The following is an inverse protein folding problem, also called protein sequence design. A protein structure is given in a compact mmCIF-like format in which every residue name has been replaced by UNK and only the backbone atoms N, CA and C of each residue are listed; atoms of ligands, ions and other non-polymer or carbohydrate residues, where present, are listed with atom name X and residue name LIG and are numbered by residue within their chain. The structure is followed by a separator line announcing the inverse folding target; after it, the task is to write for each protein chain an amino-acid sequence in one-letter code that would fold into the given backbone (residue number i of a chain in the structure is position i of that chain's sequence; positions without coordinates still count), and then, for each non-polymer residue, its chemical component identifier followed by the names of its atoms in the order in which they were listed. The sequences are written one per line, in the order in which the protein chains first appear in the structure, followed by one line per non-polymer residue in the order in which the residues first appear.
data_IF_657501283812
#
_entry.id   IF_657501283812
#
_cell.length_a   1.000
_cell.length_b   1.000
_cell.length_c   1.000
_cell.angle_alpha   90.00
_cell.angle_beta   90.00
_cell.angle_gamma   90.00
#
_symmetry.space_group_name_H-M   'P 1'
#
loop_
_entity.id
_entity.type
_entity.pdbx_description
1 polymer ?
#
# COMPACT_ATOMS: atom_id res chain seq x y z
N UNK A 1 -26.58 -5.40 -11.38
CA UNK A 1 -25.72 -4.92 -10.42
C UNK A 1 -26.08 -3.57 -9.84
N UNK A 2 -26.56 -3.05 -8.71
CA UNK A 2 -26.79 -1.82 -8.47
C UNK A 2 -25.38 -1.61 -7.96
N UNK A 3 -25.23 -0.20 -7.97
CA UNK A 3 -23.90 0.64 -7.69
C UNK A 3 -23.59 0.30 -6.35
N UNK A 4 -22.53 0.11 -6.21
CA UNK A 4 -22.12 0.02 -4.38
C UNK A 4 -22.54 1.50 -3.74
N UNK A 5 -22.33 2.39 -4.72
CA UNK A 5 -22.94 3.46 -4.06
C UNK A 5 -24.46 4.10 -3.63
N UNK A 6 -24.71 3.16 -4.81
CA UNK A 6 -26.59 3.85 -4.73
C UNK A 6 -26.76 2.30 -3.65
N UNK A 7 -26.13 1.13 -3.67
CA UNK A 7 -26.50 0.46 -2.40
C UNK A 7 -26.44 0.90 -1.10
N UNK A 8 -24.83 1.85 -0.77
CA UNK A 8 -25.30 2.72 0.63
C UNK A 8 -25.80 3.48 0.54
N UNK A 9 -25.92 4.54 -0.58
CA UNK A 9 -27.11 5.65 -0.63
C UNK A 9 -28.53 4.93 0.05
N UNK A 10 -28.70 3.71 -0.63
CA UNK A 10 -30.39 3.41 0.03
C UNK A 10 -30.58 3.03 1.35
N UNK A 11 -29.42 2.50 1.96
CA UNK A 11 -29.63 2.33 3.69
C UNK A 11 -29.37 3.67 4.13
N UNK A 12 -28.53 4.50 3.50
CA UNK A 12 -28.13 5.90 4.45
C UNK A 12 -29.74 6.30 4.31
N UNK A 13 -30.39 6.81 3.18
CA UNK A 13 -31.47 7.10 3.50
C UNK A 13 -32.75 6.49 4.08
N UNK A 14 -32.77 5.55 4.46
CA UNK A 14 -33.45 4.94 5.41
C UNK A 14 -33.44 5.10 7.12
N UNK A 15 -31.98 5.57 7.01
CA UNK A 15 -31.20 5.95 8.30
C UNK A 15 -30.94 7.04 8.94
N UNK A 16 -31.42 7.75 7.68
CA UNK A 16 -31.39 9.38 7.77
C UNK A 16 -32.43 10.09 8.78
N UNK A 17 -33.13 10.03 8.33
CA UNK A 17 -34.32 10.65 9.22
C UNK A 17 -34.48 10.35 10.90
N UNK A 18 -34.26 9.16 11.45
CA UNK A 18 -33.87 8.53 12.50
C UNK A 18 -32.90 9.46 13.14
N UNK A 19 -31.46 9.56 12.25
CA UNK A 19 -30.36 10.17 12.56
C UNK A 19 -30.53 11.33 13.03
N UNK A 20 -31.22 12.28 12.05
CA UNK A 20 -31.56 13.81 11.54
C UNK A 20 -32.05 14.23 12.53
N UNK A 21 -33.92 13.62 13.21
CA UNK A 21 -34.53 13.99 14.18
C UNK A 21 -34.29 13.72 15.67
N UNK A 22 -32.69 12.72 15.64
CA UNK A 22 -32.17 12.84 16.78
C UNK A 22 -31.07 13.71 17.35
N UNK A 23 -31.02 14.74 17.86
CA UNK A 23 -29.94 16.37 17.53
C UNK A 23 -28.90 15.42 18.68
N UNK A 24 -29.04 14.80 19.70
CA UNK A 24 -27.66 14.00 20.43
C UNK A 24 -26.95 13.36 19.80
N UNK A 25 -27.70 12.15 19.10
CA UNK A 25 -27.44 11.29 17.99
C UNK A 25 -26.34 11.73 16.39
N UNK A 26 -26.73 13.25 16.36
CA UNK A 26 -26.31 13.42 14.96
C UNK A 26 -25.03 14.13 15.57
N UNK A 27 -24.93 15.26 16.67
CA UNK A 27 -24.13 15.43 17.68
C UNK A 27 -22.83 14.56 17.43
N UNK A 28 -22.98 13.48 18.30
CA UNK A 28 -22.27 12.33 18.61
C UNK A 28 -21.55 12.16 17.41
N UNK A 29 -22.09 11.46 15.93
CA UNK A 29 -21.74 11.17 14.58
C UNK A 29 -21.02 12.14 14.11
N UNK A 30 -21.38 14.07 13.82
CA UNK A 30 -20.59 14.85 13.47
C UNK A 30 -19.12 14.92 14.42
N UNK A 31 -19.16 14.90 15.62
CA UNK A 31 -18.10 14.76 16.42
C UNK A 31 -16.92 13.86 16.16
N UNK A 32 -17.52 12.90 15.87
CA UNK A 32 -16.74 11.41 15.02
C UNK A 32 -15.47 12.41 13.49
N UNK A 33 -16.38 13.14 12.98
CA UNK A 33 -15.80 13.95 12.00
C UNK A 33 -14.13 14.36 11.82
N UNK A 34 -13.90 14.96 13.51
CA UNK A 34 -12.85 14.74 14.19
C UNK A 34 -11.88 14.17 14.64
N UNK A 35 -12.59 13.32 14.07
CA UNK A 35 -11.58 12.09 14.94
C UNK A 35 -10.09 11.43 13.66
N UNK A 36 -9.22 10.86 13.85
CA UNK A 36 -7.87 10.67 13.55
C UNK A 36 -8.26 9.84 12.37
N UNK A 37 -9.84 9.46 12.09
CA UNK A 37 -9.87 8.16 11.27
C UNK A 37 -10.37 9.24 10.06
N UNK A 38 -10.96 10.28 9.89
CA UNK A 38 -11.63 10.87 9.07
C UNK A 38 -10.28 12.11 8.57
N UNK A 39 -9.28 12.47 9.66
CA UNK A 39 -8.73 13.36 9.12
C UNK A 39 -7.43 12.43 7.72
N UNK A 40 -7.43 11.49 8.02
CA UNK A 40 -6.60 10.55 6.94
C UNK A 40 -7.05 10.36 5.61
N UNK A 41 -6.83 10.80 4.50
CA UNK A 41 -7.37 10.55 3.58
C UNK A 41 -6.42 9.32 2.97
N UNK A 42 -7.50 8.33 2.67
CA UNK A 42 -7.36 7.03 1.69
C UNK A 42 -5.98 7.46 0.77
N UNK A 43 -5.36 6.19 0.58
CA UNK A 43 -4.45 6.33 -0.69
C UNK A 43 -5.33 6.29 -1.90
N UNK A 44 -6.53 5.78 -1.72
CA UNK A 44 -6.73 5.63 -3.10
C UNK A 44 -7.77 6.87 -3.43
N UNK A 45 -7.55 7.58 -2.48
CA UNK A 45 -8.02 9.12 -3.07
C UNK A 45 -6.71 10.21 -2.91
N UNK A 46 -5.51 9.61 -3.34
CA UNK A 46 -4.57 10.38 -3.24
C UNK A 46 -3.78 10.39 -4.64
N UNK A 47 -3.57 11.53 -5.19
CA UNK A 47 -2.25 11.47 -6.27
C UNK A 47 -1.14 11.34 -5.40
N UNK A 48 -0.20 10.32 -6.10
CA UNK A 48 0.85 10.27 -5.80
C UNK A 48 1.93 10.26 -6.78
N UNK A 49 3.27 10.72 -6.62
CA UNK A 49 4.45 11.03 -7.36
C UNK A 49 5.47 10.07 -6.60
N UNK A 50 6.33 9.14 -7.89
CA UNK A 50 7.85 8.99 -7.21
C UNK A 50 8.92 9.34 -7.45
N UNK A 51 9.69 9.29 -6.46
CA UNK A 51 11.20 9.77 -6.51
C UNK A 51 12.08 9.39 -7.57
N UNK A 52 11.59 7.80 -7.89
CA UNK A 52 12.27 7.21 -8.87
C UNK A 52 11.70 7.15 -10.64
N UNK A 53 10.58 8.10 -10.54
CA UNK A 53 10.14 7.71 -11.75
C UNK A 53 10.77 8.20 -12.74
N UNK A 54 10.86 7.31 -13.94
CA UNK A 54 11.92 7.53 -14.77
C UNK A 54 11.46 8.53 -15.90
N UNK A 55 10.27 8.90 -15.99
CA UNK A 55 9.60 9.95 -17.05
C UNK A 55 9.82 11.87 -16.01
N UNK A 56 10.69 11.70 -15.16
CA UNK A 56 10.84 13.51 -14.77
C UNK A 56 12.20 13.45 -15.28
N UNK A 57 12.52 13.64 -16.47
CA UNK A 57 13.32 14.34 -17.40
C UNK A 57 12.89 15.92 -18.09
N UNK A 58 14.11 16.27 -18.05
CA UNK A 58 13.36 17.37 -19.25
C UNK A 58 12.86 17.00 -20.52
N UNK A 59 13.26 16.01 -21.45
CA UNK A 59 12.51 15.93 -22.53
C UNK A 59 11.54 15.76 -22.76
N UNK A 60 10.45 15.51 -21.01
CA UNK A 60 9.02 15.43 -20.72
C UNK A 60 8.24 16.21 -20.36
N UNK A 61 9.04 17.23 -20.75
CA UNK A 61 8.87 18.63 -20.02
C UNK A 61 8.56 18.97 -18.51
N UNK A 62 9.52 18.14 -17.69
CA UNK A 62 9.93 18.26 -16.28
C UNK A 62 10.40 19.90 -16.25
N UNK A 63 10.44 20.82 -15.20
CA UNK A 63 10.57 22.10 -15.24
C UNK A 63 11.74 21.33 -14.09
N UNK A 64 12.92 21.51 -14.18
CA UNK A 64 13.94 20.91 -13.39
C UNK A 64 14.80 22.15 -13.16
N UNK A 65 15.34 22.44 -11.89
CA UNK A 65 16.34 23.34 -11.71
C UNK A 65 17.56 23.43 -10.35
N UNK A 66 18.68 23.09 -10.40
CA UNK A 66 19.07 23.59 -12.03
C UNK A 66 19.22 22.35 -13.00
N UNK A 67 18.59 23.24 -14.61
CA UNK A 67 18.47 22.22 -15.49
C UNK A 67 19.03 20.86 -15.98
N UNK A 68 20.16 20.66 -15.89
CA UNK A 68 21.08 19.51 -15.62
C UNK A 68 21.30 18.70 -14.51
N UNK A 69 20.89 18.76 -13.59
CA UNK A 69 21.05 18.90 -11.91
C UNK A 69 20.56 17.22 -12.07
N UNK A 70 19.44 16.83 -12.61
CA UNK A 70 18.95 14.99 -12.99
C UNK A 70 19.92 14.40 -13.36
N UNK A 71 20.64 14.84 -14.75
CA UNK A 71 21.71 14.15 -15.66
C UNK A 71 22.33 14.01 -14.61
N UNK A 72 23.27 14.89 -14.06
CA UNK A 72 24.72 14.89 -13.34
C UNK A 72 24.38 14.02 -11.75
N UNK A 73 23.11 14.12 -11.59
CA UNK A 73 22.60 13.08 -10.46
C UNK A 73 22.98 13.97 -9.53
N UNK A 74 22.69 15.57 -9.43
CA UNK A 74 22.56 16.34 -8.02
C UNK A 74 21.30 16.50 -7.52
N UNK A 75 21.40 17.46 -6.98
CA UNK A 75 20.06 17.58 -5.38
C UNK A 75 19.41 18.55 -6.41
N UNK A 76 18.18 18.63 -6.67
CA UNK A 76 17.28 19.70 -7.53
C UNK A 76 16.22 19.98 -7.27
N UNK A 77 15.49 21.45 -7.42
CA UNK A 77 13.95 21.73 -7.57
C UNK A 77 13.55 20.90 -8.58
N UNK A 78 11.91 20.36 -8.69
CA UNK A 78 11.27 20.31 -10.17
C UNK A 78 9.71 20.81 -9.81
N UNK A 79 9.45 21.72 -10.42
CA UNK A 79 7.92 22.12 -10.40
C UNK A 79 6.92 20.98 -11.14
N UNK A 80 6.33 20.84 -10.06
CA UNK A 80 5.69 19.78 -10.45
C UNK A 80 3.21 20.92 -10.49
N UNK A 81 3.31 20.82 -11.56
CA UNK A 81 2.35 21.22 -12.38
C UNK A 81 0.86 20.32 -12.54
N UNK A 82 -0.05 20.84 -13.12
CA UNK A 82 -1.23 19.86 -13.93
C UNK A 82 -0.87 19.04 -14.75
N UNK A 83 -0.24 19.95 -16.10
CA UNK A 83 0.25 19.10 -17.39
C UNK A 83 1.17 18.28 -16.83
N UNK A 84 2.27 18.44 -15.92
CA UNK A 84 3.29 17.35 -15.62
C UNK A 84 2.51 16.14 -14.70
N UNK A 85 1.99 16.27 -13.86
CA UNK A 85 0.72 15.16 -13.21
C UNK A 85 -0.41 14.25 -14.28
N UNK A 86 -0.63 15.28 -14.78
CA UNK A 86 -1.42 13.99 -16.29
C UNK A 86 -0.18 13.24 -16.52
N UNK A 87 0.64 13.68 -17.56
CA UNK A 87 1.74 12.90 -18.14
C UNK A 87 2.10 11.83 -16.71
N UNK A 88 3.02 12.03 -15.59
CA UNK A 88 3.21 11.10 -14.69
C UNK A 88 1.81 10.03 -14.48
N UNK A 89 0.36 10.97 -14.08
CA UNK A 89 -0.81 9.96 -13.77
C UNK A 89 -1.17 8.88 -14.47
N UNK A 90 -0.84 9.23 -16.09
CA UNK A 90 -1.55 8.95 -17.17
C UNK A 90 -1.57 7.46 -17.05
N UNK A 91 -3.14 6.69 -17.49
CA UNK A 91 -3.48 5.36 -17.30
C UNK A 91 -2.81 4.44 -17.91
N UNK A 92 -1.81 3.88 -17.58
CA UNK A 92 -1.51 2.66 -18.74
C UNK A 92 -2.21 1.82 -19.55
N UNK A 93 -2.63 1.51 -20.61
CA UNK A 93 -3.48 0.35 -20.79
C UNK A 93 -2.47 -0.69 -21.74
N UNK A 94 -2.78 -1.89 -21.32
CA UNK A 94 -1.74 -3.15 -22.16
C UNK A 94 -2.51 -4.02 -22.85
N UNK A 95 -3.29 -3.99 -24.18
CA UNK A 95 -3.86 -4.15 -24.72
C UNK A 95 -3.56 -6.09 -25.39
N UNK A 96 -4.66 -6.81 -25.04
CA UNK A 96 -4.00 -7.40 -26.78
C UNK A 96 -3.99 -7.49 -27.70
N UNK A 97 -2.64 -7.76 -28.46
CA UNK A 97 -1.71 -8.83 -27.78
C UNK A 97 -0.92 -9.00 -27.25
N UNK A 98 -0.73 -7.65 -26.44
CA UNK A 98 0.59 -7.67 -25.53
C UNK A 98 1.79 -6.58 -25.97
N UNK A 99 2.31 -6.65 -25.17
CA UNK A 99 3.57 -5.27 -25.70
C UNK A 99 4.70 -6.03 -25.21
N UNK A 100 5.64 -5.72 -25.67
CA UNK A 100 7.01 -6.25 -24.60
C UNK A 100 7.17 -5.08 -23.59
N UNK A 101 7.54 -5.80 -22.55
CA UNK A 101 8.31 -4.79 -21.34
C UNK A 101 8.98 -3.92 -21.67
N UNK A 102 9.83 -4.11 -22.41
CA UNK A 102 10.91 -2.76 -23.37
C UNK A 102 9.93 -1.42 -23.30
N UNK A 103 8.62 -1.94 -23.93
CA UNK A 103 7.57 -0.68 -24.25
C UNK A 103 6.74 0.15 -22.85
N UNK A 104 6.18 -0.77 -22.37
CA UNK A 104 5.70 -1.01 -21.23
C UNK A 104 6.37 -0.08 -20.23
N UNK A 105 7.76 -0.40 -20.09
CA UNK A 105 7.86 0.23 -19.00
C UNK A 105 8.75 1.64 -19.10
N UNK A 106 9.15 2.72 -20.24
CA UNK A 106 8.85 3.99 -20.01
C UNK A 106 7.83 5.07 -19.62
N UNK A 107 6.57 3.54 -20.16
CA UNK A 107 4.99 4.74 -19.89
C UNK A 107 4.31 4.70 -18.73
N UNK A 108 4.98 3.36 -17.83
CA UNK A 108 4.90 3.73 -16.59
C UNK A 108 6.20 4.54 -15.43
N UNK A 109 6.98 4.85 -16.52
CA UNK A 109 8.25 5.13 -15.60
C UNK A 109 8.60 4.47 -14.18
N UNK A 110 8.64 3.03 -14.83
CA UNK A 110 9.35 1.91 -13.87
C UNK A 110 10.30 1.33 -14.63
N UNK A 111 11.18 0.40 -14.22
CA UNK A 111 12.42 -0.58 -14.47
C UNK A 111 12.19 -1.42 -15.31
N UNK A 112 12.22 -2.50 -15.57
CA UNK A 112 12.12 -3.59 -16.57
C UNK A 112 12.11 -4.65 -15.25
N UNK A 113 13.59 -4.63 -14.22
CA UNK A 113 12.86 -5.58 -12.76
C UNK A 113 11.68 -5.73 -12.63
N UNK A 114 11.29 -4.61 -12.33
CA UNK A 114 9.59 -3.89 -11.60
C UNK A 114 9.12 -4.95 -12.65
N UNK A 115 8.65 -5.06 -14.19
CA UNK A 115 7.72 -5.56 -14.57
C UNK A 115 8.40 -7.40 -14.59
N UNK A 116 9.47 -7.56 -15.02
CA UNK A 116 10.29 -9.16 -14.81
C UNK A 116 9.39 -9.17 -12.97
N UNK A 117 9.60 -8.44 -11.98
CA UNK A 117 8.90 -9.38 -10.93
C UNK A 117 7.56 -9.23 -10.67
N UNK A 118 7.04 -8.67 -11.65
CA UNK A 118 5.13 -8.70 -11.92
C UNK A 118 4.36 -9.78 -12.45
N UNK A 119 5.49 -9.86 -13.45
CA UNK A 119 5.36 -11.53 -14.65
C UNK A 119 5.53 -13.04 -14.02
N UNK A 120 6.39 -12.98 -12.66
CA UNK A 120 6.70 -14.00 -12.04
C UNK A 120 6.10 -14.50 -10.95
N UNK A 121 4.66 -13.23 -10.53
CA UNK A 121 3.75 -13.04 -9.49
C UNK A 121 2.73 -13.60 -10.15
N UNK A 122 2.18 -13.62 -11.73
CA UNK A 122 0.87 -14.27 -12.14
C UNK A 122 0.84 -13.40 -12.06
N UNK A 123 0.82 -11.74 -12.28
CA UNK A 123 -0.19 -10.47 -12.24
C UNK A 123 -0.22 -9.87 -13.99
N UNK A 124 0.42 -10.30 -14.82
CA UNK A 124 0.04 -10.28 -16.33
C UNK A 124 0.05 -12.00 -16.89
N UNK A 125 -1.11 -11.78 -17.88
CA UNK A 125 -0.87 -12.54 -18.89
C UNK A 125 0.37 -12.26 -19.39
N UNK A 126 0.92 -13.68 -20.22
CA UNK A 126 2.66 -13.78 -20.67
C UNK A 126 2.63 -14.68 -21.82
N UNK A 127 2.69 -14.34 -23.14
CA UNK A 127 3.58 -15.40 -24.17
C UNK A 127 4.63 -15.04 -24.78
N UNK A 128 4.90 -15.67 -24.55
CA UNK A 128 6.82 -16.49 -24.91
C UNK A 128 6.66 -16.36 -26.39
N UNK A 129 7.26 -15.66 -27.56
CA UNK A 129 7.27 -15.60 -29.27
C UNK A 129 8.58 -15.82 -29.59
N UNK A 130 9.15 -17.11 -29.83
CA UNK A 130 10.38 -17.27 -30.25
C UNK A 130 10.62 -15.89 -31.59
N UNK A 131 11.96 -15.52 -31.65
CA UNK A 131 12.09 -14.50 -33.23
C UNK A 131 11.52 -13.39 -33.04
N UNK A 132 10.52 -12.62 -32.33
CA UNK A 132 9.73 -11.77 -32.06
C UNK A 132 10.81 -10.80 -32.40
N UNK A 133 10.38 -9.92 -33.67
CA UNK A 133 11.18 -8.52 -34.46
C UNK A 133 12.13 -9.18 -35.03
N UNK A 134 12.56 -10.12 -35.27
CA UNK A 134 13.90 -11.29 -35.46
C UNK A 134 15.02 -11.21 -34.29
N UNK A 135 14.70 -11.20 -33.05
CA UNK A 135 15.21 -11.45 -31.86
C UNK A 135 15.73 -12.68 -31.91
N UNK A 136 17.19 -12.86 -32.02
CA UNK A 136 17.56 -14.16 -31.94
C UNK A 136 17.56 -14.74 -30.39
N UNK A 137 17.42 -15.63 -29.84
CA UNK A 137 17.72 -16.18 -28.68
C UNK A 137 16.69 -17.09 -27.74
N UNK A 138 16.77 -16.59 -26.57
CA UNK A 138 15.63 -16.52 -25.40
C UNK A 138 14.18 -16.13 -25.91
N UNK A 139 12.45 -16.86 -26.24
CA UNK A 139 11.59 -16.28 -26.04
C UNK A 139 11.54 -14.81 -25.55
N UNK A 140 11.02 -13.99 -26.37
CA UNK A 140 10.22 -12.45 -25.85
C UNK A 140 8.66 -12.68 -25.05
N UNK A 141 8.97 -11.95 -24.06
CA UNK A 141 7.86 -11.96 -23.52
C UNK A 141 6.62 -10.98 -23.94
N UNK A 142 5.64 -11.27 -24.66
CA UNK A 142 4.63 -10.29 -24.64
C UNK A 142 3.68 -10.58 -23.73
N UNK A 143 3.62 -9.03 -22.43
CA UNK A 143 2.73 -9.33 -21.41
C UNK A 143 1.43 -8.63 -21.91
N UNK A 144 0.24 -8.73 -21.38
CA UNK A 144 -0.94 -8.54 -21.15
C UNK A 144 -1.38 -8.01 -19.76
N UNK A 145 -1.95 -7.20 -20.07
CA UNK A 145 -2.26 -6.54 -18.37
C UNK A 145 -4.52 -6.78 -18.42
N UNK A 146 -4.89 -7.25 -17.32
CA UNK A 146 -6.04 -7.88 -17.32
C UNK A 146 -7.01 -6.35 -17.22
N UNK A 147 -6.19 -5.72 -16.26
CA UNK A 147 -6.68 -4.31 -15.94
C UNK A 147 -5.66 -3.17 -15.96
N UNK A 148 -6.49 -1.77 -16.99
CA UNK A 148 -5.35 -0.82 -17.03
C UNK A 148 -4.11 -0.72 -15.41
N UNK A 149 -3.15 -0.40 -15.80
CA UNK A 149 -2.14 0.03 -14.56
C UNK A 149 -1.77 1.56 -14.23
N UNK A 150 -1.50 1.88 -13.14
CA UNK A 150 -1.56 2.61 -12.13
C UNK A 150 0.08 3.10 -11.78
N UNK A 151 0.65 3.91 -12.75
CA UNK A 151 1.58 4.48 -12.73
C UNK A 151 2.38 4.41 -11.40
N UNK A 152 1.47 5.08 -10.76
CA UNK A 152 1.77 6.03 -9.17
C UNK A 152 1.62 4.98 -8.10
N UNK A 153 0.91 3.93 -8.27
CA UNK A 153 0.72 2.59 -7.57
C UNK A 153 1.67 2.13 -7.19
N UNK A 154 2.40 1.48 -6.14
CA UNK A 154 3.29 0.30 -5.84
C UNK A 154 2.93 -0.57 -6.44
N UNK A 155 2.24 -1.38 -6.61
CA UNK A 155 2.45 -2.78 -7.35
C UNK A 155 1.80 -2.30 -9.14
N UNK A 156 1.96 -1.37 -9.61
CA UNK A 156 1.08 -0.82 -10.88
C UNK A 156 -0.29 -1.12 -10.95
N UNK A 157 -1.17 -1.97 -10.19
CA UNK A 157 -2.51 -2.01 -10.52
C UNK A 157 -3.68 -0.75 -9.45
N UNK A 158 -3.75 -0.34 -9.95
CA UNK A 158 -4.91 0.63 -9.32
C UNK A 158 -5.36 0.31 -7.97
N UNK A 159 -5.82 1.31 -7.43
CA UNK A 159 -6.56 0.81 -6.17
C UNK A 159 -7.98 -0.23 -6.23
N UNK A 160 -8.43 -1.09 -5.01
CA UNK A 160 -9.58 -1.83 -5.27
C UNK A 160 -10.45 -1.26 -5.75
N UNK A 161 -11.40 -1.51 -6.81
CA UNK A 161 -12.78 -1.28 -7.27
C UNK A 161 -13.79 -0.49 -6.26
N UNK A 162 -13.70 -1.05 -5.22
CA UNK A 162 -14.72 -0.37 -4.26
C UNK A 162 -14.42 0.86 -3.81
N UNK A 163 -13.17 0.91 -3.66
CA UNK A 163 -12.35 2.44 -3.15
C UNK A 163 -12.46 3.91 -4.33
N UNK A 164 -13.03 2.87 -5.44
CA UNK A 164 -13.25 4.38 -6.22
C UNK A 164 -12.63 3.57 -7.86
N UNK A 165 -12.80 3.63 -9.01
CA UNK A 165 -12.43 3.78 -10.30
C UNK A 165 -11.78 5.03 -10.79
N UNK A 166 -12.22 6.22 -9.92
CA UNK A 166 -12.55 7.52 -10.76
C UNK A 166 -10.17 7.91 -10.17
N UNK A 167 -9.76 7.12 -9.97
CA UNK A 167 -8.11 6.90 -9.47
C UNK A 167 -7.46 7.82 -10.89
N UNK A 168 -7.84 7.07 -12.41
CA UNK A 168 -7.18 7.98 -13.68
C UNK A 168 -7.84 9.83 -13.44
N UNK A 169 -8.74 10.01 -12.92
CA UNK A 169 -9.51 11.05 -13.26
C UNK A 169 -9.21 12.38 -12.33
N UNK A 170 -8.49 11.99 -10.86
CA UNK A 170 -7.69 12.45 -9.72
C UNK A 170 -6.96 13.98 -9.92
N UNK A 171 -6.38 13.67 -11.69
CA UNK A 171 -5.43 15.13 -11.76
C UNK A 171 -6.48 16.40 -12.19
N UNK A 172 -7.63 15.39 -12.73
CA UNK A 172 -8.61 16.41 -13.10
C UNK A 172 -9.62 17.35 -11.97
N UNK A 173 -9.07 16.92 -10.88
CA UNK A 173 -9.50 17.12 -9.45
C UNK A 173 -9.40 18.16 -8.92
N UNK A 174 -8.14 18.45 -9.28
CA UNK A 174 -7.07 19.65 -9.03
C UNK A 174 -6.76 20.81 -9.89
N UNK A 175 -7.33 22.15 -9.04
CA UNK A 175 -6.83 23.60 -9.42
C UNK A 175 -6.42 23.56 -10.59
N UNK A 176 -6.72 24.36 -11.46
CA UNK A 176 -6.27 24.32 -12.94
C UNK A 176 -4.78 25.15 -12.39
N UNK A 177 -4.76 25.96 -12.20
CA UNK A 177 -3.28 27.02 -11.35
C UNK A 177 -2.49 26.14 -10.30
N UNK A 178 -2.52 25.09 -9.92
CA UNK A 178 -1.97 24.25 -8.65
C UNK A 178 -0.52 23.90 -9.64
N UNK A 179 0.41 24.43 -8.72
CA UNK A 179 2.02 24.27 -9.02
C UNK A 179 2.32 24.06 -7.64
N UNK A 180 3.25 23.18 -7.36
CA UNK A 180 3.96 23.17 -6.25
C UNK A 180 5.67 22.81 -6.76
N UNK A 181 6.75 23.63 -5.99
CA UNK A 181 7.98 23.43 -5.90
C UNK A 181 8.36 21.92 -4.96
N UNK A 182 9.27 21.29 -5.62
CA UNK A 182 9.31 19.67 -4.91
C UNK A 182 10.91 19.72 -4.68
N UNK A 183 12.15 19.43 -3.90
CA UNK A 183 13.24 18.80 -3.84
C UNK A 183 13.48 17.48 -3.85
N UNK A 184 14.01 17.06 -4.82
CA UNK A 184 14.65 16.01 -5.15
C UNK A 184 16.51 15.71 -4.79
N UNK A 185 17.04 14.42 -4.33
CA UNK A 185 17.76 14.93 -3.90
C UNK A 185 18.12 12.99 -4.48
N UNK A 186 19.40 12.57 -4.44
CA UNK A 186 20.22 11.71 -4.81
C UNK A 186 20.48 11.26 -4.13
N UNK A 187 20.52 9.43 -3.86
CA UNK A 187 20.22 8.30 -2.71
C UNK A 187 21.81 8.00 -3.18
N UNK A 188 22.72 7.78 -2.31
CA UNK A 188 24.01 7.34 -2.97
C UNK A 188 23.98 6.23 -1.86
N UNK A 189 24.70 5.22 -2.23
CA UNK A 189 25.38 3.41 -1.47
C UNK A 189 26.29 4.24 -0.67
N UNK A 190 27.09 3.37 0.35
CA UNK A 190 28.12 3.85 0.89
C UNK A 190 29.02 3.29 0.18
N UNK A 191 28.89 2.63 -1.45
CA UNK A 191 30.13 2.02 -2.11
C UNK A 191 30.27 3.04 -3.46
N UNK A 192 29.15 4.33 -2.84
CA UNK A 192 29.42 5.38 -3.96
C UNK A 192 27.77 4.93 -5.08
N UNK A 193 27.22 3.62 -5.23
CA UNK A 193 26.60 3.34 -6.49
C UNK A 193 25.37 4.24 -6.30
N UNK A 194 24.73 4.97 -7.31
CA UNK A 194 23.85 5.78 -7.34
C UNK A 194 22.22 4.87 -7.51
N UNK A 195 21.12 4.54 -6.33
CA UNK A 195 20.29 3.26 -6.70
C UNK A 195 19.15 4.15 -7.16
N UNK A 196 18.79 4.97 -6.53
CA UNK A 196 17.82 6.00 -6.79
C UNK A 196 17.44 7.44 -6.64
N UNK A 197 16.46 8.09 -6.44
CA UNK A 197 16.28 9.34 -6.24
C UNK A 197 15.17 9.21 -5.45
N UNK A 198 15.49 10.13 -4.38
CA UNK A 198 14.19 10.07 -3.15
C UNK A 198 13.63 11.69 -2.88
N UNK A 199 12.92 11.81 -2.58
CA UNK A 199 11.65 13.15 -2.36
C UNK A 199 12.38 13.74 -0.96
N UNK A 200 12.35 15.60 -0.83
CA UNK A 200 12.61 16.11 0.37
C UNK A 200 11.10 16.66 0.80
N UNK A 201 10.79 15.48 2.02
CA UNK A 201 8.85 16.10 2.08
C UNK A 201 9.33 17.63 2.21
N UNK A 202 8.18 18.72 1.97
CA UNK A 202 8.53 19.80 2.14
C UNK A 202 8.24 20.43 3.58
N UNK A 203 7.29 19.04 4.13
CA UNK A 203 6.35 19.48 5.20
C UNK A 203 7.59 19.09 6.95
N UNK A 204 8.02 18.04 6.68
CA UNK A 204 8.83 17.50 7.52
C UNK A 204 10.59 17.70 6.93
N UNK A 205 10.98 17.70 6.12
CA UNK A 205 12.31 17.66 5.19
C UNK A 205 13.19 16.23 5.35
N UNK A 206 12.10 15.35 5.51
CA UNK A 206 12.42 14.14 5.10
C UNK A 206 12.67 13.26 4.22
N UNK A 207 13.67 12.68 3.63
CA UNK A 207 13.80 11.57 2.49
C UNK A 207 12.34 10.80 2.27
N UNK A 208 12.04 10.57 1.12
CA UNK A 208 10.98 9.67 1.12
C UNK A 208 11.13 9.05 -0.38
N UNK A 209 10.09 7.89 -0.64
CA UNK A 209 10.29 7.47 -1.73
C UNK A 209 8.97 8.48 -2.32
N UNK A 210 7.81 8.74 -2.00
CA UNK A 210 6.60 9.03 -2.60
C UNK A 210 6.50 9.94 -1.77
N UNK A 211 5.57 10.97 -2.54
CA UNK A 211 4.81 12.22 -2.02
C UNK A 211 3.28 12.23 -2.57
N UNK A 212 2.35 12.12 -1.64
CA UNK A 212 1.06 12.18 -1.90
C UNK A 212 0.44 13.62 -1.88
N UNK A 213 -0.64 13.92 -2.49
CA UNK A 213 -1.39 14.92 -2.75
C UNK A 213 -2.63 14.34 -2.74
N UNK A 214 -3.17 14.69 -1.33
CA UNK A 214 -4.66 14.09 -1.25
C UNK A 214 -5.82 15.20 -2.20
N UNK A 215 -6.51 14.49 -2.70
CA UNK A 215 -7.84 15.47 -3.86
C UNK A 215 -8.73 14.87 -2.71
N UNK A 216 -9.72 16.22 -3.16
CA UNK A 216 -11.23 16.14 -2.20
C UNK A 216 -11.49 14.86 -3.22
N UNK A 217 -12.45 14.08 -2.14
CA UNK A 217 -12.70 12.93 -2.69
C UNK A 217 -14.27 13.84 -3.27
N UNK A 218 -15.06 12.90 -4.02
CA UNK A 218 -16.23 13.29 -4.51
C UNK A 218 -16.89 12.13 -3.52
N UNK A 219 -17.14 12.97 -2.10
CA UNK A 219 -17.97 12.17 -1.18
C UNK A 219 -19.53 12.05 -1.82
N UNK A 220 -20.03 11.14 -1.06
CA UNK A 220 -21.07 10.82 -1.53
C UNK A 220 -22.27 11.70 -0.89
N UNK A 221 -21.61 12.77 -0.07
CA UNK A 221 -22.54 14.10 0.37
C UNK A 221 -22.63 14.63 -1.08
N UNK A 222 -22.03 14.90 -2.30
CA UNK A 222 -21.93 15.16 -3.65
C UNK A 222 -23.14 14.73 -4.56
N UNK A 223 -22.82 13.57 -4.59
CA UNK A 223 -23.91 12.29 -5.15
C UNK A 223 -25.22 12.48 -4.83
N UNK A 224 -25.47 12.85 -3.41
CA UNK A 224 -26.87 12.58 -2.68
C UNK A 224 -26.41 14.24 -1.79
N UNK A 225 -27.02 14.98 -2.94
CA UNK A 225 -28.15 16.15 -2.52
C UNK A 225 -28.73 15.50 -1.62
N UNK A 226 -29.17 14.76 -0.59
CA UNK A 226 -29.69 14.20 0.14
C UNK A 226 -30.60 15.07 1.17
N UNK A 227 -31.38 15.77 0.08
CA UNK A 227 -32.11 16.72 0.68
C UNK A 227 -31.72 17.84 1.73
N UNK A 228 -30.08 17.61 1.81
CA UNK A 228 -29.61 18.36 3.25
C UNK A 228 -29.91 19.98 2.58
N UNK A 229 -30.05 20.83 3.12
CA UNK A 229 -30.59 21.57 2.50
C UNK A 229 -29.57 23.30 3.49
N UNK A 230 -28.46 23.55 2.18
CA UNK A 230 -27.28 24.39 2.52
C UNK A 230 -28.34 25.13 3.78
N UNK A 231 -27.85 24.79 4.97
CA UNK A 231 -28.74 25.50 6.48
C UNK A 231 -28.27 24.49 7.93
N UNK A 232 -28.51 22.96 7.12
CA UNK A 232 -28.92 22.26 8.43
C UNK A 232 -27.42 21.91 8.91
N UNK A 233 -26.25 21.40 8.28
CA UNK A 233 -24.77 21.61 8.71
C UNK A 233 -24.16 22.83 8.37
N UNK A 234 -23.46 23.29 9.78
CA UNK A 234 -22.66 24.34 9.39
C UNK A 234 -21.65 23.93 9.17
N UNK A 235 -20.90 24.79 8.75
CA UNK A 235 -19.37 24.58 8.04
C UNK A 235 -17.84 24.24 8.78
N UNK A 236 -18.84 24.26 9.81
CA UNK A 236 -17.44 23.79 10.69
C UNK A 236 -17.79 22.03 11.56
N UNK A 237 -18.77 21.61 10.66
CA UNK A 237 -19.28 19.94 11.02
C UNK A 237 -19.02 19.06 9.54
N UNK A 238 -18.27 19.91 8.32
CA UNK A 238 -17.85 19.28 7.62
C UNK A 238 -16.17 18.67 7.42
N UNK A 239 -15.94 17.77 7.44
CA UNK A 239 -14.79 16.57 7.29
C UNK A 239 -13.38 18.00 7.07
N UNK A 240 -12.43 18.21 7.41
CA UNK A 240 -11.46 19.38 7.51
C UNK A 240 -10.90 19.20 6.23
N UNK A 241 -11.10 20.07 5.27
CA UNK A 241 -10.63 19.99 3.60
C UNK A 241 -9.13 19.57 3.55
N UNK A 242 -8.77 18.24 2.93
CA UNK A 242 -7.36 18.07 3.11
C UNK A 242 -6.25 19.33 2.08
N UNK A 243 -5.06 19.36 2.70
CA UNK A 243 -4.42 20.20 2.22
C UNK A 243 -3.70 19.58 0.56
N UNK A 244 -4.27 20.25 -0.38
CA UNK A 244 -4.01 20.06 -1.53
C UNK A 244 -2.58 20.70 -1.98
N UNK A 245 -1.60 19.59 -1.15
CA UNK A 245 -0.01 20.01 -1.61
C UNK A 245 0.85 18.19 -1.58
N UNK A 246 1.53 18.39 -2.15
CA UNK A 246 2.41 16.69 -2.12
C UNK A 246 3.52 16.99 -0.56
N UNK A 247 3.25 16.07 0.64
CA UNK A 247 3.90 16.39 1.82
C UNK A 247 4.23 14.16 1.72
N UNK A 248 4.74 13.90 2.68
CA UNK A 248 4.91 12.30 2.46
C UNK A 248 3.47 11.91 3.18
N UNK A 249 3.76 10.18 3.36
CA UNK A 249 2.81 9.43 4.30
C UNK A 249 2.64 9.64 5.44
N UNK A 250 3.59 9.87 5.99
CA UNK A 250 3.52 10.28 7.74
C UNK A 250 2.53 11.91 7.99
N UNK A 251 3.12 12.91 7.22
CA UNK A 251 2.53 14.38 6.98
C UNK A 251 1.02 14.16 6.66
N UNK A 252 0.36 13.67 6.05
CA UNK A 252 -0.78 13.77 5.36
C UNK A 252 -1.35 12.93 5.91
N UNK A 253 -0.83 11.99 6.79
CA UNK A 253 -1.18 10.83 7.60
C UNK A 253 -2.02 9.82 6.48
N UNK A 254 -1.51 9.64 5.29
CA UNK A 254 -2.20 9.19 4.18
C UNK A 254 -2.29 7.32 4.51
N UNK A 255 -3.50 7.05 4.78
CA UNK A 255 -3.78 5.43 5.26
C UNK A 255 -3.86 4.97 3.91
N UNK A 256 -3.63 2.91 4.05
CA UNK A 256 -3.79 2.67 2.85
C UNK A 256 -5.32 1.59 3.39
N UNK A 257 -5.88 1.56 2.15
CA UNK A 257 -7.05 0.50 2.49
C UNK A 257 -7.01 -0.49 1.55
N UNK A 258 -7.71 -1.75 2.29
CA UNK A 258 -7.93 -2.64 1.53
C UNK A 258 -8.62 -3.65 2.50
N UNK A 259 -9.43 -4.11 0.84
CA UNK A 259 -10.80 -4.75 1.42
C UNK A 259 -10.28 -5.95 2.21
N UNK A 260 -9.42 -6.87 2.60
CA UNK A 260 -9.34 -7.97 3.20
C UNK A 260 -8.96 -7.45 5.24
N UNK A 261 -8.99 -6.05 5.22
CA UNK A 261 -8.78 -5.58 6.77
C UNK A 261 -10.07 -5.89 7.49
N UNK A 262 -10.01 -6.56 8.76
CA UNK A 262 -11.21 -6.61 9.65
C UNK A 262 -12.21 -5.62 9.81
N UNK A 263 -11.76 -4.12 9.88
CA UNK A 263 -12.53 -3.25 9.80
C UNK A 263 -12.81 -2.30 8.43
N UNK A 264 -12.30 -3.38 7.50
CA UNK A 264 -12.33 -2.13 5.47
C UNK A 264 -14.04 -1.91 5.43
N UNK A 265 -14.96 -3.16 5.81
CA UNK A 265 -16.12 -2.06 5.76
C UNK A 265 -16.59 -0.84 6.21
N UNK A 266 -16.24 -0.97 7.85
CA UNK A 266 -16.92 -0.19 8.62
C UNK A 266 -16.28 1.26 7.88
N UNK A 267 -14.71 0.99 7.72
CA UNK A 267 -13.78 2.25 6.96
C UNK A 267 -14.85 2.53 5.79
N UNK A 268 -15.12 2.11 4.81
CA UNK A 268 -15.52 2.70 3.45
C UNK A 268 -16.76 2.90 3.64
N UNK A 269 -17.78 2.13 4.63
CA UNK A 269 -19.20 3.10 4.53
C UNK A 269 -18.85 4.65 5.23
N UNK A 270 -17.67 4.56 6.48
CA UNK A 270 -17.29 5.58 6.98
C UNK A 270 -16.75 6.82 6.13
N UNK A 271 -16.25 6.85 5.43
CA UNK A 271 -15.92 7.80 4.35
C UNK A 271 -16.61 8.19 3.31
N UNK A 272 -17.61 7.21 2.88
CA UNK A 272 -18.16 7.22 1.82
C UNK A 272 -19.44 8.53 2.47
N UNK A 273 -20.04 7.97 4.13
CA UNK A 273 -21.21 8.74 4.55
C UNK A 273 -20.84 10.10 5.08
N UNK A 274 -19.36 10.32 5.04
CA UNK A 274 -18.68 11.28 5.82
C UNK A 274 -18.84 11.36 7.47
N UNK A 275 -19.04 10.23 8.14
CA UNK A 275 -19.01 9.57 9.34
C UNK A 275 -20.48 9.33 9.81
N UNK A 276 -21.49 9.91 9.58
CA UNK A 276 -22.89 9.89 9.63
C UNK A 276 -22.62 8.47 9.74
N UNK A 277 -22.88 7.10 8.92
CA UNK A 277 -23.36 5.89 10.06
C UNK A 277 -21.83 4.89 9.87
N UNK A 278 -22.27 3.86 10.34
CA UNK A 278 -21.55 3.05 10.43
C UNK A 278 -21.68 1.92 9.92
N UNK A 279 -20.31 0.93 9.67
CA UNK A 279 -20.46 -0.32 8.46
C UNK A 279 -21.08 -1.18 9.38
N UNK A 280 -21.45 -1.25 10.49
CA UNK A 280 -22.67 -2.06 11.08
C UNK A 280 -23.77 -2.00 11.12
N UNK A 281 -24.04 -0.58 10.37
CA UNK A 281 -25.42 -0.13 10.19
C UNK A 281 -26.17 -0.37 8.59
N UNK A 282 -24.94 -0.14 8.13
CA UNK A 282 -25.48 -0.51 6.81
C UNK A 282 -25.21 -1.83 6.53
N UNK A 283 -25.80 -3.03 6.04
CA UNK A 283 -25.12 -4.06 6.10
C UNK A 283 -24.17 -4.75 4.76
N UNK A 284 -22.86 -5.53 4.98
CA UNK A 284 -22.16 -5.54 4.15
C UNK A 284 -22.81 -6.81 2.96
N UNK A 285 -22.71 -6.29 2.04
CA UNK A 285 -23.51 -6.61 0.79
C UNK A 285 -22.37 -8.22 0.52
N UNK A 286 -23.23 -9.40 0.15
CA UNK A 286 -22.85 -10.74 0.24
C UNK A 286 -21.13 -10.97 -0.58
N UNK A 287 -21.21 -10.55 -1.67
CA UNK A 287 -19.91 -10.00 -2.43
C UNK A 287 -18.76 -8.97 -2.03
N UNK A 288 -18.83 -8.31 -0.76
CA UNK A 288 -18.09 -7.45 0.16
C UNK A 288 -17.43 -9.34 0.29
N UNK A 289 -16.79 -10.22 0.20
CA UNK A 289 -15.72 -10.90 1.00
C UNK A 289 -14.40 -10.22 1.00
N UNK A 290 -13.58 -11.02 2.35
CA UNK A 290 -12.51 -10.66 2.29
C UNK A 290 -11.91 -11.53 1.68
N UNK A 291 -11.32 -10.71 0.59
CA UNK A 291 -10.14 -11.23 -0.06
C UNK A 291 -9.09 -11.42 0.38
N UNK A 292 -9.33 -12.58 1.15
CA UNK A 292 -7.98 -13.67 1.69
C UNK A 292 -6.84 -12.91 1.40
N UNK A 293 -6.04 -11.95 1.45
CA UNK A 293 -4.80 -11.44 1.22
C UNK A 293 -3.98 -12.61 0.93
N UNK A 294 -3.63 -12.57 -0.76
CA UNK A 294 -3.14 -14.17 -0.84
C UNK A 294 -1.87 -14.92 0.62
N UNK A 295 -2.01 -15.54 1.02
CA UNK A 295 -1.70 -16.04 2.42
C UNK A 295 0.18 -15.92 1.67
N UNK A 296 0.91 -14.93 2.08
CA UNK A 296 1.99 -14.77 1.99
C UNK A 296 2.58 -15.72 2.84
N UNK A 297 2.60 -17.05 2.01
CA UNK A 297 3.58 -17.83 3.12
C UNK A 297 4.83 -17.74 3.33
N UNK A 298 4.83 -16.68 4.52
CA UNK A 298 6.13 -16.35 4.65
C UNK A 298 6.97 -17.55 4.76
N UNK A 299 7.91 -17.69 3.52
CA UNK A 299 9.27 -18.81 3.94
C UNK A 299 9.48 -18.59 5.12
N UNK A 300 8.96 -19.75 6.02
CA UNK A 300 9.88 -19.23 7.38
C UNK A 300 11.45 -19.55 7.31
N UNK A 301 12.25 -18.56 6.71
CA UNK A 301 13.58 -18.12 7.15
C UNK A 301 13.26 -18.18 8.50
N UNK A 302 13.65 -18.83 8.94
CA UNK A 302 14.46 -18.54 10.51
C UNK A 302 14.98 -17.20 10.63
N UNK A 303 14.53 -16.20 11.19
CA UNK A 303 15.60 -14.81 11.40
C UNK A 303 16.61 -15.57 12.49
N UNK A 304 17.98 -15.59 11.89
CA UNK A 304 19.32 -15.77 12.84
C UNK A 304 19.19 -15.41 14.18
N UNK A 305 18.17 -14.16 14.20
CA UNK A 305 18.13 -13.94 16.18
C UNK A 305 17.18 -15.19 16.61
N UNK A 306 15.86 -15.13 15.75
CA UNK A 306 14.64 -15.87 16.45
C UNK A 306 15.46 -17.39 16.97
N UNK A 307 16.29 -17.74 16.40
CA UNK A 307 17.43 -19.48 16.38
C UNK A 307 18.08 -18.70 17.86
N UNK A 308 19.00 -17.85 17.77
CA UNK A 308 20.16 -17.07 18.96
C UNK A 308 19.02 -17.09 20.16
N UNK A 309 17.47 -16.39 19.91
CA UNK A 309 17.06 -16.66 21.24
C UNK A 309 16.35 -18.19 21.54
N UNK A 310 15.91 -19.25 20.54
CA UNK A 310 15.86 -19.57 20.89
C UNK A 310 16.78 -20.80 21.51
N UNK A 311 17.87 -20.83 21.08
CA UNK A 311 19.11 -21.35 21.85
C UNK A 311 19.18 -21.30 23.45
N UNK A 312 20.00 -19.64 23.31
CA UNK A 312 19.24 -19.12 24.47
C UNK A 312 18.55 -19.73 25.45
N UNK A 313 17.32 -20.03 25.42
CA UNK A 313 15.81 -20.41 26.34
C UNK A 313 16.18 -21.68 26.05
N UNK A 314 16.80 -22.86 25.73
CA UNK A 314 17.20 -24.37 25.78
C UNK A 314 18.36 -24.07 26.54
N UNK A 315 19.19 -23.42 26.05
CA UNK A 315 20.64 -24.33 26.68
C UNK A 315 21.40 -23.40 28.19
N UNK A 316 20.59 -22.07 28.11
CA UNK A 316 20.78 -21.44 29.69
C UNK A 316 19.52 -20.77 30.85
N UNK A 317 19.61 -20.78 31.82
CA UNK A 317 18.33 -20.48 32.70
C UNK A 317 18.07 -18.31 32.23
N UNK A 318 19.18 -18.10 31.86
CA UNK A 318 19.02 -16.52 31.64
C UNK A 318 17.85 -16.23 31.73
N UNK A 319 17.56 -15.30 32.41
CA UNK A 319 15.94 -14.46 32.32
C UNK A 319 15.81 -13.44 30.93
N UNK A 320 14.58 -13.18 30.55
CA UNK A 320 14.77 -12.12 29.53
C UNK A 320 15.68 -10.88 29.26
N UNK A 321 15.94 -10.35 30.22
CA UNK A 321 16.75 -9.11 30.83
C UNK A 321 18.13 -9.55 30.11
N UNK A 322 18.66 -10.99 30.77
CA UNK A 322 19.91 -11.05 30.35
C UNK A 322 20.33 -11.44 29.34
N UNK A 323 19.00 -12.63 28.51
CA UNK A 323 18.88 -12.23 27.00
C UNK A 323 19.31 -11.34 26.25
N UNK A 324 18.31 -10.32 26.68
CA UNK A 324 18.48 -9.08 26.09
C UNK A 324 19.59 -8.53 25.86
N UNK A 325 20.45 -8.27 27.12
CA UNK A 325 21.52 -7.72 27.04
C UNK A 325 22.79 -8.75 26.46
N UNK A 326 22.57 -9.92 26.83
CA UNK A 326 23.72 -10.79 25.94
C UNK A 326 23.55 -10.20 24.02
N UNK A 327 22.22 -10.45 23.69
CA UNK A 327 22.04 -10.11 22.37
C UNK A 327 22.36 -8.59 22.23
N UNK A 328 22.17 -7.84 22.63
CA UNK A 328 21.95 -6.52 22.65
C UNK A 328 20.72 -6.00 21.88
N UNK A 329 20.22 -6.15 23.00
CA UNK A 329 18.52 -5.77 22.09
C UNK A 329 17.58 -5.57 23.43
N UNK A 330 16.51 -4.77 23.06
CA UNK A 330 15.47 -4.35 23.91
C UNK A 330 14.60 -5.39 24.30
N UNK A 331 14.32 -5.39 26.06
CA UNK A 331 13.89 -6.25 26.08
C UNK A 331 12.16 -6.72 25.65
N UNK A 332 11.63 -5.88 25.20
CA UNK A 332 10.28 -5.62 24.96
C UNK A 332 10.16 -6.69 23.35
N UNK A 333 11.58 -6.62 22.66
CA UNK A 333 11.99 -7.44 21.33
C UNK A 333 12.28 -8.74 21.61
N UNK A 334 12.69 -8.71 23.05
CA UNK A 334 12.98 -10.79 23.04
C UNK A 334 11.63 -11.28 23.40
N UNK A 335 10.58 -10.92 24.62
CA UNK A 335 9.15 -10.75 25.03
C UNK A 335 8.37 -10.90 23.35
N UNK A 336 8.53 -10.39 22.45
CA UNK A 336 7.69 -10.56 21.47
C UNK A 336 8.76 -11.80 20.11
N UNK A 337 9.67 -12.34 20.49
CA UNK A 337 10.29 -13.12 20.05
C UNK A 337 9.61 -14.72 20.43
N UNK A 338 9.78 -14.79 21.86
CA UNK A 338 9.37 -15.50 22.69
C UNK A 338 7.94 -15.73 22.82
N UNK A 339 7.39 -15.05 22.64
CA UNK A 339 5.61 -15.14 22.45
C UNK A 339 5.66 -15.74 20.85
N UNK A 340 6.51 -15.34 19.57
CA UNK A 340 6.23 -16.15 18.98
C UNK A 340 7.06 -17.46 18.78
N UNK A 341 7.96 -17.76 19.36
CA UNK A 341 8.38 -19.54 19.41
C UNK A 341 7.19 -20.19 20.68
N UNK A 342 6.66 -19.26 21.56
CA UNK A 342 5.57 -20.26 22.47
C UNK A 342 4.46 -20.96 21.13
N UNK A 343 4.27 -19.64 20.39
CA UNK A 343 2.93 -19.30 19.18
C UNK A 343 3.27 -20.93 18.14
N UNK A 344 4.62 -21.00 18.18
CA UNK A 344 5.20 -21.63 16.67
C UNK A 344 5.25 -23.32 17.25
N UNK A 345 5.71 -23.61 18.68
CA UNK A 345 5.63 -24.70 19.13
C UNK A 345 4.51 -25.32 20.20
N UNK A 346 3.31 -24.39 19.94
CA UNK A 346 1.96 -24.77 20.87
C UNK A 346 2.40 -24.61 22.85
N UNK A 347 3.27 -24.68 23.01
CA UNK A 347 3.47 -24.25 24.51
C UNK A 347 3.03 -22.40 25.40
N UNK A 348 2.80 -22.63 26.38
CA UNK A 348 2.89 -21.39 27.42
C UNK A 348 4.20 -21.31 28.17
N UNK A 349 4.79 -22.33 28.26
CA UNK A 349 5.95 -21.86 29.47
C UNK A 349 7.45 -22.44 28.53
N UNK A 350 8.62 -21.98 29.41
CA UNK A 350 9.77 -21.87 29.00
C UNK A 350 10.20 -23.83 28.94
N UNK A 351 9.32 -24.42 30.21
CA UNK A 351 9.68 -25.60 30.53
C UNK A 351 9.39 -26.70 29.45
N UNK A 352 7.69 -26.53 28.86
CA UNK A 352 7.35 -26.85 27.81
C UNK A 352 8.20 -26.79 26.20
N UNK A 353 8.88 -25.20 26.51
CA UNK A 353 9.23 -25.34 25.02
C UNK A 353 10.34 -26.20 25.49
N UNK A 354 11.24 -26.13 25.98
CA UNK A 354 12.22 -27.19 26.10
C UNK A 354 12.19 -28.97 26.15
N UNK A 355 10.85 -28.99 26.60
CA UNK A 355 10.55 -30.54 26.31
C UNK A 355 9.92 -30.89 24.53
N UNK A 356 9.50 -29.84 24.26
CA UNK A 356 8.97 -29.87 22.98
C UNK A 356 9.60 -29.77 22.14
N UNK A 357 10.72 -29.01 21.80
CA UNK A 357 12.04 -28.99 21.20
C UNK A 357 13.24 -29.98 21.27
N UNK A 358 13.18 -31.07 22.93
CA UNK A 358 13.68 -32.38 22.88
C UNK A 358 13.13 -33.47 21.98
N UNK A 359 11.35 -33.38 22.21
CA UNK A 359 10.87 -34.59 21.76
C UNK A 359 10.97 -34.35 19.53
N UNK A 360 10.91 -33.52 19.28
CA UNK A 360 11.50 -32.98 18.11
C UNK A 360 12.16 -32.94 17.47
N UNK A 361 13.50 -33.17 18.46
CA UNK A 361 15.25 -33.56 17.81
C UNK A 361 15.47 -34.92 17.73
N UNK A 362 14.22 -35.46 18.93
CA UNK A 362 14.48 -36.79 19.18
C UNK A 362 13.63 -37.84 17.86
N UNK A 363 12.83 -36.95 17.30
CA UNK A 363 11.84 -37.57 16.44
C UNK A 363 12.43 -37.35 14.68
N UNK A 364 13.43 -36.49 15.05
CA UNK A 364 13.98 -35.84 13.44
C UNK A 364 15.02 -36.92 13.74
N UNK A 365 15.67 -37.61 14.51
CA UNK A 365 17.05 -38.54 14.57
C UNK A 365 16.82 -39.96 13.90
N UNK A 366 15.56 -40.27 14.60
CA UNK A 366 14.42 -41.24 14.24
C UNK A 366 14.19 -41.32 12.69
N UNK A 367 14.10 -40.24 12.12
CA UNK A 367 13.37 -40.11 10.62
C UNK A 367 14.60 -40.40 9.96
N UNK A 368 15.92 -39.97 10.22
CA UNK A 368 17.41 -39.92 9.56
C UNK A 368 17.43 -41.21 8.68
N UNK A 369 17.36 -42.21 9.51
CA UNK A 369 17.87 -43.37 8.96
C UNK A 369 17.35 -43.92 7.96
N UNK A 370 16.20 -43.50 7.91
CA UNK A 370 15.06 -44.15 6.16
C UNK A 370 14.92 -43.55 5.41
N UNK A 371 15.79 -42.56 5.17
CA UNK A 371 16.68 -42.04 3.97
C UNK A 371 17.86 -42.10 3.74
N UNK A 372 18.75 -42.54 4.44
CA UNK A 372 20.06 -43.28 4.21
C UNK A 372 20.22 -45.01 3.93
N UNK A 373 18.87 -45.59 4.36
CA UNK A 373 18.56 -46.57 4.15
C UNK A 373 18.40 -47.31 2.30
N UNK A 374 18.41 -46.16 1.88
CA UNK A 374 18.33 -46.86 0.24
C UNK A 374 17.51 -47.34 -0.22
N UNK A 375 16.22 -47.47 0.78
CA UNK A 375 14.92 -48.64 0.47
C UNK A 375 14.24 -48.20 -0.90
N UNK A 376 14.62 -48.25 -2.28
CA UNK A 376 13.52 -48.02 -3.15
C UNK A 376 12.31 -48.55 -2.70
N UNK A 377 11.19 -48.38 -2.24
CA UNK A 377 10.04 -48.96 -2.36
C UNK A 377 9.76 -48.72 -3.80
N UNK A 378 9.67 -50.09 -4.54
CA UNK A 378 9.11 -50.03 -5.87
C UNK A 378 7.70 -49.94 -5.75
#
# INVERSE_FOLDING_TARGET
MESLTEYIRHHFLQLWPGIRDDPEQLRLRLARRRLTVFTRPPRAWCIAIRAADRRIRLRTGARIHPELAAVNREPHTLLVDVPLLRRLCTVVVVDPPGEEPVEVTPRLGRSRTFIYKHIRRGDFRVRYIKLLGGKRGKPVPLIEAQRPLDPCSKSAYPPDVVWGDLWPWHVDAMPPAFAQKIRREPRVHSDGRFPSWRWVCPECSKQVKMLFCPIRVPHVQRYCDLGLKHGTIQQSDYAPRPRTTFACQKCHNVYGLCRGARDSWNRFVTYLTAGICYGHEIPKPAWWFHRQARYYKCQPRPTPRRDQVLERLLTTDFTYPQIARQLKVTRAAIHMQVYKLFNHYGVHSRGELRERVRLIRELEVKRKPVRELGINIA
#
